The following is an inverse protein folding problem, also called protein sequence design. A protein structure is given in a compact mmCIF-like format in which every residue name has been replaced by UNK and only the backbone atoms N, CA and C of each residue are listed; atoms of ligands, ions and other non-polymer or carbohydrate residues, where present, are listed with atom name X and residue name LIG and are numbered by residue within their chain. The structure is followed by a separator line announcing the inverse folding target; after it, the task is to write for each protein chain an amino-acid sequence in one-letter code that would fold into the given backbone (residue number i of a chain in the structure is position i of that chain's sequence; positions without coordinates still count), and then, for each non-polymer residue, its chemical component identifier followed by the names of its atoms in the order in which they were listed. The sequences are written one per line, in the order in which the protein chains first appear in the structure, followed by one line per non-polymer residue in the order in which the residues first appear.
data_IF_519128126583
#
_entry.id   IF_519128126583
#
_cell.length_a   1.000
_cell.length_b   1.000
_cell.length_c   1.000
_cell.angle_alpha   90.00
_cell.angle_beta   90.00
_cell.angle_gamma   90.00
#
_symmetry.space_group_name_H-M   'P 1'
#
loop_
_entity.id
_entity.type
_entity.pdbx_description
1 polymer ?
#
# COMPACT_ATOMS: atom_id res chain seq x y z
N UNK A 1 -15.65 -67.36 -32.94
CA UNK A 1 -16.78 -66.27 -32.03
C UNK A 1 -16.75 -64.88 -33.49
N UNK A 2 -16.93 -64.42 -34.64
CA UNK A 2 -18.63 -64.30 -34.87
C UNK A 2 -18.68 -63.29 -33.98
N UNK A 3 -19.52 -61.99 -35.16
CA UNK A 3 -20.58 -62.34 -36.20
C UNK A 3 -19.17 -61.39 -37.37
N UNK A 4 -19.89 -61.34 -38.45
CA UNK A 4 -20.49 -60.19 -39.58
C UNK A 4 -21.05 -58.79 -38.95
N UNK A 5 -20.96 -58.27 -40.01
CA UNK A 5 -21.10 -57.81 -41.59
C UNK A 5 -20.97 -56.20 -42.04
N UNK A 6 -20.34 -55.94 -43.09
CA UNK A 6 -20.23 -54.41 -43.60
C UNK A 6 -21.29 -54.56 -44.78
N UNK A 7 -22.27 -53.51 -45.18
CA UNK A 7 -22.49 -52.71 -46.42
C UNK A 7 -23.66 -52.08 -45.97
N UNK A 8 -23.80 -50.86 -46.51
CA UNK A 8 -23.68 -49.86 -48.36
C UNK A 8 -25.24 -49.25 -48.29
N UNK A 9 -24.98 -47.87 -49.00
CA UNK A 9 -26.11 -47.30 -49.20
C UNK A 9 -27.43 -47.83 -49.75
N UNK A 10 -28.43 -47.32 -50.05
CA UNK A 10 -29.38 -46.66 -50.92
C UNK A 10 -30.44 -45.66 -50.39
N UNK A 11 -30.40 -45.09 -51.52
CA UNK A 11 -31.19 -43.61 -52.34
C UNK A 11 -32.38 -43.79 -52.72
N UNK A 12 -33.34 -42.36 -52.48
CA UNK A 12 -34.69 -42.25 -53.00
C UNK A 12 -35.48 -41.40 -52.26
N UNK A 13 -36.24 -40.87 -52.50
CA UNK A 13 -36.75 -39.96 -53.67
C UNK A 13 -37.42 -38.47 -53.42
N UNK A 14 -37.55 -37.27 -54.26
CA UNK A 14 -37.28 -37.38 -55.84
C UNK A 14 -37.42 -35.50 -56.04
N UNK A 15 -37.78 -34.70 -57.03
CA UNK A 15 -38.34 -34.35 -57.89
C UNK A 15 -39.43 -33.31 -57.41
N UNK A 16 -39.79 -32.32 -57.78
CA UNK A 16 -39.16 -30.78 -58.28
C UNK A 16 -39.42 -29.69 -58.09
N UNK A 17 -39.29 -28.13 -58.33
CA UNK A 17 -39.50 -27.05 -57.90
C UNK A 17 -38.79 -25.76 -58.20
N UNK A 18 -38.35 -25.17 -59.11
CA UNK A 18 -37.48 -24.04 -59.60
C UNK A 18 -38.15 -23.11 -59.81
N UNK A 19 -37.50 -21.84 -58.59
CA UNK A 19 -37.83 -20.49 -58.34
C UNK A 19 -36.49 -19.32 -57.99
N UNK A 20 -35.90 -19.16 -58.93
CA UNK A 20 -34.58 -18.61 -58.59
C UNK A 20 -34.33 -17.07 -57.66
N UNK A 21 -33.25 -17.12 -57.25
CA UNK A 21 -31.83 -15.72 -56.97
C UNK A 21 -32.65 -14.59 -55.84
N UNK A 22 -31.76 -13.83 -55.72
CA UNK A 22 -30.17 -13.73 -55.34
C UNK A 22 -29.61 -13.54 -54.06
N UNK A 23 -28.23 -14.04 -54.20
CA UNK A 23 -26.75 -13.87 -53.45
C UNK A 23 -26.76 -12.66 -52.51
N UNK A 24 -26.59 -12.89 -51.61
CA UNK A 24 -26.17 -11.88 -50.26
C UNK A 24 -24.90 -12.44 -49.61
N UNK A 25 -23.90 -13.12 -50.00
CA UNK A 25 -21.86 -13.34 -49.60
C UNK A 25 -21.38 -12.54 -49.15
N UNK A 26 -21.62 -12.29 -47.76
CA UNK A 26 -20.80 -11.34 -46.86
C UNK A 26 -18.92 -11.63 -46.45
N UNK A 27 -18.38 -11.22 -47.10
CA UNK A 27 -16.99 -11.39 -46.75
C UNK A 27 -16.28 -10.47 -45.73
N UNK A 28 -15.53 -10.87 -44.92
CA UNK A 28 -15.27 -9.71 -43.96
C UNK A 28 -13.88 -9.54 -44.38
N UNK A 29 -13.14 -8.05 -44.44
CA UNK A 29 -12.35 -7.48 -43.44
C UNK A 29 -12.71 -6.14 -43.40
N UNK A 30 -11.65 -5.21 -42.38
CA UNK A 30 -10.94 -4.89 -41.64
C UNK A 30 -10.95 -3.94 -40.69
N UNK A 31 -10.56 -3.89 -39.47
CA UNK A 31 -10.83 -2.42 -38.65
C UNK A 31 -9.81 -1.88 -39.01
N UNK A 32 -9.09 -1.09 -39.30
CA UNK A 32 -8.08 -0.46 -39.13
C UNK A 32 -8.08 0.31 -40.36
N UNK A 33 -9.87 1.07 -41.03
CA UNK A 33 -9.70 2.48 -41.69
C UNK A 33 -10.27 3.23 -41.21
N UNK A 34 -9.82 4.43 -40.98
CA UNK A 34 -10.22 5.89 -40.71
C UNK A 34 -11.37 6.34 -42.16
N UNK A 35 -12.37 7.15 -41.81
CA UNK A 35 -13.32 7.25 -42.46
C UNK A 35 -12.57 9.14 -42.77
N UNK A 36 -12.96 9.28 -44.21
CA UNK A 36 -12.50 10.95 -44.33
C UNK A 36 -13.60 11.76 -44.20
N UNK A 37 -13.59 13.08 -43.85
CA UNK A 37 -14.30 14.27 -43.50
C UNK A 37 -15.17 14.58 -44.87
N UNK A 38 -16.20 14.05 -45.02
CA UNK A 38 -17.20 14.42 -45.81
C UNK A 38 -17.99 15.94 -45.65
N UNK A 39 -17.17 16.94 -46.06
CA UNK A 39 -17.69 18.40 -46.00
C UNK A 39 -19.00 18.54 -46.50
N UNK A 40 -20.01 18.42 -46.15
CA UNK A 40 -21.92 18.57 -46.64
C UNK A 40 -22.00 19.68 -45.96
N UNK A 41 -22.62 21.10 -47.38
CA UNK A 41 -22.75 22.00 -46.58
C UNK A 41 -24.65 21.44 -46.68
N UNK A 42 -25.36 22.44 -45.84
CA UNK A 42 -26.25 21.80 -45.36
C UNK A 42 -27.44 23.03 -46.01
N UNK A 43 -28.48 22.57 -46.94
CA UNK A 43 -29.29 23.51 -47.38
C UNK A 43 -30.45 23.89 -46.49
N UNK A 44 -30.73 25.35 -46.43
CA UNK A 44 -31.44 25.80 -45.30
C UNK A 44 -32.53 25.51 -46.30
N UNK A 45 -34.05 25.25 -45.45
CA UNK A 45 -35.51 24.69 -45.89
C UNK A 45 -36.28 25.79 -45.24
N UNK A 46 -36.61 26.86 -46.04
CA UNK A 46 -37.63 28.15 -46.07
C UNK A 46 -38.93 27.25 -45.65
N UNK A 47 -39.43 26.98 -44.40
CA UNK A 47 -40.77 26.84 -44.22
C UNK A 47 -41.66 27.83 -43.73
N UNK A 48 -42.63 28.26 -44.70
CA UNK A 48 -43.57 28.95 -43.90
C UNK A 48 -44.66 28.52 -43.53
N UNK A 49 -44.79 29.09 -41.99
CA UNK A 49 -46.21 28.73 -41.81
C UNK A 49 -47.35 28.97 -42.48
N UNK A 50 -47.83 28.22 -42.62
CA UNK A 50 -49.51 28.73 -42.92
C UNK A 50 -50.30 28.22 -41.79
N UNK A 51 -51.96 29.33 -41.52
CA UNK A 51 -52.03 29.02 -40.57
C UNK A 51 -53.52 28.82 -41.50
N UNK A 52 -54.33 27.57 -40.57
CA UNK A 52 -55.80 26.74 -41.04
C UNK A 52 -56.80 27.83 -40.52
N UNK A 53 -57.34 28.18 -41.33
CA UNK A 53 -58.97 29.18 -40.91
C UNK A 53 -60.05 27.78 -40.23
N UNK A 54 -59.89 28.43 -39.32
CA UNK A 54 -61.29 27.39 -38.21
C UNK A 54 -62.16 28.41 -37.62
N UNK A 55 -63.32 28.65 -38.10
CA UNK A 55 -63.90 30.04 -38.20
C UNK A 55 -65.24 29.92 -36.96
N UNK A 56 -65.72 30.58 -36.56
CA UNK A 56 -66.59 31.15 -35.67
C UNK A 56 -67.34 32.59 -35.72
N UNK A 57 -68.30 32.74 -35.86
CA UNK A 57 -69.16 34.23 -35.88
C UNK A 57 -69.49 34.89 -34.91
N UNK A 58 -69.26 36.67 -35.09
CA UNK A 58 -70.30 37.76 -34.57
C UNK A 58 -69.41 38.00 -33.18
N UNK A 59 -68.89 39.15 -33.67
CA UNK A 59 -69.26 41.01 -32.99
C UNK A 59 -68.84 41.91 -34.07
N UNK A 60 -69.08 42.96 -34.36
CA UNK A 60 -69.05 44.02 -35.26
C UNK A 60 -68.41 45.34 -34.34
N UNK A 61 -67.13 45.25 -34.23
CA UNK A 61 -66.90 46.82 -34.40
C UNK A 61 -65.69 47.49 -34.99
N UNK A 62 -66.26 48.40 -36.14
CA UNK A 62 -65.63 48.99 -37.62
C UNK A 62 -64.20 50.16 -36.59
N UNK A 63 -63.26 49.83 -36.75
CA UNK A 63 -61.96 50.99 -36.46
C UNK A 63 -61.74 51.24 -37.98
N UNK A 64 -61.38 52.54 -38.50
CA UNK A 64 -60.29 52.59 -39.68
C UNK A 64 -58.71 52.61 -39.74
N UNK A 65 -58.39 52.88 -41.05
CA UNK A 65 -56.97 52.77 -41.59
C UNK A 65 -56.53 54.00 -40.66
N UNK A 66 -55.13 53.43 -40.59
CA UNK A 66 -54.10 54.59 -40.25
C UNK A 66 -52.95 54.43 -41.18
N UNK A 67 -52.30 54.25 -42.29
CA UNK A 67 -50.98 53.84 -43.02
C UNK A 67 -50.07 54.54 -42.54
N UNK A 68 -48.89 53.96 -42.17
CA UNK A 68 -47.85 54.28 -41.79
C UNK A 68 -46.73 53.21 -42.14
N UNK A 69 -45.95 53.73 -43.01
CA UNK A 69 -44.57 52.97 -43.77
C UNK A 69 -43.83 52.94 -42.80
N UNK A 70 -43.12 51.99 -42.58
CA UNK A 70 -41.82 51.68 -41.80
C UNK A 70 -41.37 51.14 -42.73
N UNK A 71 -39.79 51.80 -42.69
CA UNK A 71 -38.80 51.65 -43.49
C UNK A 71 -38.03 50.20 -43.12
N UNK A 72 -37.60 49.40 -44.08
CA UNK A 72 -37.05 48.22 -43.78
C UNK A 72 -35.54 47.84 -43.45
N UNK A 73 -34.98 48.04 -42.43
CA UNK A 73 -33.85 48.18 -41.95
C UNK A 73 -33.26 46.28 -42.27
N UNK A 74 -32.71 46.43 -43.39
CA UNK A 74 -31.44 45.30 -44.05
C UNK A 74 -30.80 45.09 -43.31
N UNK A 75 -30.61 44.52 -42.04
CA UNK A 75 -29.59 44.02 -40.87
C UNK A 75 -29.04 42.85 -41.88
N UNK A 76 -27.99 43.00 -42.33
CA UNK A 76 -27.26 41.57 -42.39
C UNK A 76 -27.25 41.39 -41.28
N UNK A 77 -27.54 39.70 -40.73
CA UNK A 77 -27.18 39.50 -39.22
C UNK A 77 -26.19 38.63 -39.99
N UNK A 78 -24.63 39.12 -38.64
CA UNK A 78 -23.95 38.72 -38.77
C UNK A 78 -23.59 37.37 -38.05
N UNK A 79 -23.42 35.82 -38.74
CA UNK A 79 -23.77 34.96 -38.04
C UNK A 79 -22.43 35.49 -36.98
N UNK A 80 -22.74 35.25 -35.82
CA UNK A 80 -21.69 35.08 -34.33
C UNK A 80 -21.80 33.96 -34.23
N UNK A 81 -20.96 33.14 -35.06
CA UNK A 81 -20.71 31.57 -34.55
C UNK A 81 -19.80 31.59 -33.29
N UNK A 82 -20.50 31.78 -32.20
CA UNK A 82 -20.08 31.62 -30.94
C UNK A 82 -19.90 29.94 -30.95
N UNK A 83 -18.18 29.86 -31.00
CA UNK A 83 -17.71 28.70 -30.70
C UNK A 83 -17.46 28.09 -29.16
N UNK A 84 -18.79 27.67 -28.82
CA UNK A 84 -19.59 26.52 -27.89
C UNK A 84 -18.43 26.05 -27.56
N UNK A 85 -17.50 26.64 -26.42
CA UNK A 85 -16.39 25.66 -25.80
C UNK A 85 -16.99 24.79 -25.15
N UNK A 86 -16.49 23.21 -25.34
CA UNK A 86 -17.50 22.15 -24.55
C UNK A 86 -16.90 22.14 -23.32
N UNK A 87 -17.94 22.16 -21.96
CA UNK A 87 -17.50 22.10 -21.02
C UNK A 87 -16.25 21.28 -20.78
N UNK A 88 -15.57 21.47 -19.52
CA UNK A 88 -14.36 20.90 -18.89
C UNK A 88 -14.38 19.67 -18.57
N UNK A 89 -13.84 18.75 -19.28
CA UNK A 89 -14.00 17.51 -18.62
C UNK A 89 -14.34 17.17 -16.55
N UNK A 90 -15.48 16.12 -16.35
CA UNK A 90 -15.90 16.34 -14.87
C UNK A 90 -14.64 15.52 -14.43
N UNK A 91 -14.44 15.89 -12.96
CA UNK A 91 -13.20 15.86 -11.98
C UNK A 91 -13.91 15.41 -10.80
N UNK A 92 -13.42 13.84 -10.56
CA UNK A 92 -13.57 13.41 -9.06
C UNK A 92 -12.73 13.64 -8.22
N UNK A 93 -12.91 12.54 -7.40
CA UNK A 93 -11.74 12.21 -6.08
C UNK A 93 -10.54 11.14 -6.66
N UNK A 94 -9.48 11.01 -6.29
CA UNK A 94 -8.40 10.40 -6.48
C UNK A 94 -8.94 8.87 -6.31
N UNK A 95 -8.48 7.82 -6.93
CA UNK A 95 -8.71 6.02 -6.09
C UNK A 95 -7.20 5.60 -5.58
N UNK A 96 -6.92 5.90 -3.92
CA UNK A 96 -5.65 5.10 -3.68
C UNK A 96 -5.91 3.68 -3.34
N UNK A 97 -4.74 2.68 -3.60
CA UNK A 97 -4.66 1.45 -3.28
C UNK A 97 -3.80 1.39 -1.83
N UNK A 98 -4.17 0.63 -0.56
CA UNK A 98 -3.22 0.29 -0.11
C UNK A 98 -2.65 -0.63 -0.04
N UNK A 99 -1.13 -0.72 -0.80
CA UNK A 99 -0.34 -2.04 -0.14
C UNK A 99 0.35 -2.72 0.76
N UNK A 100 1.03 -3.91 0.74
CA UNK A 100 1.31 -4.27 2.22
C UNK A 100 2.82 -3.16 2.47
N UNK A 101 2.28 -3.37 3.89
CA UNK A 101 3.35 -2.61 4.44
C UNK A 101 4.30 -3.93 5.18
N UNK A 102 5.36 -3.27 5.64
CA UNK A 102 6.92 -4.17 6.05
C UNK A 102 7.48 -3.40 7.30
N UNK A 103 8.51 -4.11 7.63
CA UNK A 103 9.40 -3.91 8.58
C UNK A 103 10.44 -3.26 7.93
N UNK A 104 11.08 -2.51 8.14
CA UNK A 104 12.79 -2.22 7.71
C UNK A 104 13.83 -2.65 9.02
N UNK A 105 14.79 -2.49 8.29
CA UNK A 105 15.49 -2.63 9.12
C UNK A 105 15.68 -1.37 10.45
N UNK A 106 15.96 -1.52 11.40
CA UNK A 106 16.14 -0.82 12.64
C UNK A 106 14.57 -0.84 13.27
N UNK A 107 13.65 -1.46 12.71
CA UNK A 107 12.55 -1.96 13.05
C UNK A 107 11.11 -0.70 13.57
N UNK A 108 11.62 -0.04 12.05
CA UNK A 108 10.45 1.03 11.35
C UNK A 108 9.74 0.76 10.67
N UNK A 109 8.19 1.17 10.50
CA UNK A 109 7.20 0.82 9.73
C UNK A 109 7.37 1.48 7.92
N UNK A 110 7.36 1.02 7.38
CA UNK A 110 7.61 1.13 6.03
C UNK A 110 5.91 0.95 4.87
N UNK A 111 5.29 1.93 4.71
CA UNK A 111 3.89 2.30 4.02
C UNK A 111 4.52 1.96 2.73
N UNK A 112 3.23 1.48 1.97
CA UNK A 112 3.37 1.43 0.52
C UNK A 112 2.26 1.63 0.06
N UNK A 113 1.83 2.56 -1.01
CA UNK A 113 0.43 2.52 -1.66
C UNK A 113 0.61 3.16 -3.09
N UNK A 114 -0.67 3.56 -3.67
CA UNK A 114 -0.17 3.40 -5.33
C UNK A 114 -1.80 4.50 -5.78
N UNK A 115 -1.70 5.42 -6.38
CA UNK A 115 -2.44 5.97 -7.28
C UNK A 115 -3.18 5.23 -8.01
N UNK A 116 -4.50 4.71 -8.17
CA UNK A 116 -4.88 3.93 -9.69
C UNK A 116 -5.56 4.74 -10.27
N UNK A 117 -5.81 6.45 -10.00
CA UNK A 117 -6.39 7.82 -11.12
C UNK A 117 -6.28 8.73 -9.77
N UNK A 118 -6.25 9.91 -10.49
CA UNK A 118 -5.96 11.06 -10.03
C UNK A 118 -7.62 11.44 -10.32
N UNK A 119 -8.45 11.20 -10.65
CA UNK A 119 -9.87 11.96 -11.10
C UNK A 119 -9.65 12.92 -12.19
N UNK A 120 -9.24 13.08 -12.68
CA UNK A 120 -8.63 14.15 -13.68
C UNK A 120 -8.22 15.56 -13.29
N UNK A 121 -7.97 15.19 -12.13
CA UNK A 121 -7.26 16.14 -10.96
C UNK A 121 -6.31 16.31 -10.26
N UNK A 122 -5.14 17.14 -10.37
CA UNK A 122 -3.78 16.84 -9.95
C UNK A 122 -4.19 16.32 -8.35
N UNK A 123 -3.18 15.38 -8.34
CA UNK A 123 -3.21 15.04 -6.75
C UNK A 123 -2.55 15.68 -5.70
N UNK A 124 -2.61 16.71 -4.54
CA UNK A 124 -2.12 17.31 -3.90
C UNK A 124 -1.38 16.62 -2.89
N UNK A 125 -1.71 15.92 -2.14
CA UNK A 125 -1.27 14.80 -1.27
C UNK A 125 -1.57 13.72 -1.35
N UNK A 126 -0.49 12.60 -0.49
CA UNK A 126 -0.81 11.44 -0.67
C UNK A 126 -0.65 10.62 1.30
N UNK A 127 -0.25 9.73 1.30
CA UNK A 127 -0.33 9.15 2.83
C UNK A 127 -1.17 8.04 3.60
N UNK A 128 -0.94 7.76 4.80
CA UNK A 128 -1.34 6.68 5.67
C UNK A 128 -2.50 7.38 6.73
N UNK A 129 -3.49 6.76 7.31
CA UNK A 129 -4.21 6.79 8.29
C UNK A 129 -3.79 5.62 8.57
N UNK A 130 -3.34 5.19 10.02
CA UNK A 130 -2.97 4.16 10.96
C UNK A 130 -3.46 4.85 12.08
N UNK A 131 -5.28 3.29 12.70
CA UNK A 131 -6.00 3.69 13.94
C UNK A 131 -6.05 2.09 13.89
N UNK A 132 -6.64 2.08 15.49
CA UNK A 132 -6.67 0.63 16.25
C UNK A 132 -8.18 0.22 15.76
N UNK A 133 -8.94 1.11 14.74
CA UNK A 133 -10.06 0.79 13.74
C UNK A 133 -10.10 0.52 12.54
N UNK A 134 -10.82 -0.40 12.29
CA UNK A 134 -10.75 -0.70 10.81
C UNK A 134 -11.30 0.35 9.48
N UNK A 135 -11.89 1.24 10.51
CA UNK A 135 -12.49 2.60 9.69
C UNK A 135 -12.02 3.74 10.06
N UNK A 136 -10.75 3.88 10.48
CA UNK A 136 -10.19 4.90 10.93
C UNK A 136 -9.81 6.10 10.03
N UNK A 137 -10.26 7.25 9.76
CA UNK A 137 -9.96 8.51 9.11
C UNK A 137 -9.09 9.41 9.65
N UNK A 138 -8.82 10.16 9.03
CA UNK A 138 -7.76 11.53 9.01
C UNK A 138 -8.47 12.12 10.65
N UNK A 139 -9.53 12.28 10.73
CA UNK A 139 -9.83 12.85 11.87
C UNK A 139 -10.48 11.96 13.45
N UNK A 140 -10.21 11.16 12.92
CA UNK A 140 -10.67 9.90 14.28
C UNK A 140 -9.82 10.39 15.27
N UNK A 141 -10.47 9.97 16.44
CA UNK A 141 -9.70 9.98 17.88
C UNK A 141 -8.74 8.59 17.22
N UNK A 142 -7.46 8.98 17.65
CA UNK A 142 -6.48 8.18 17.97
C UNK A 142 -5.42 7.63 16.80
N UNK A 143 -6.24 8.54 15.75
CA UNK A 143 -5.59 8.08 14.04
C UNK A 143 -4.34 8.67 14.21
N UNK A 144 -3.05 8.21 13.65
CA UNK A 144 -1.60 8.49 13.07
C UNK A 144 -1.89 8.89 11.83
N UNK A 145 -1.41 9.73 11.62
CA UNK A 145 -1.52 10.31 9.89
C UNK A 145 0.18 10.22 9.64
N UNK A 146 0.69 9.45 8.75
CA UNK A 146 1.90 9.40 8.28
C UNK A 146 2.00 9.66 6.66
N UNK A 147 2.33 11.06 6.21
CA UNK A 147 2.31 11.68 5.17
C UNK A 147 3.15 10.91 4.05
N UNK A 148 3.09 10.41 3.13
CA UNK A 148 4.11 10.02 1.94
C UNK A 148 4.50 10.86 0.90
N UNK A 149 5.15 10.19 0.27
CA UNK A 149 6.20 10.50 -0.99
C UNK A 149 5.67 10.12 -1.99
N UNK A 150 4.82 10.69 -3.39
CA UNK A 150 4.85 10.25 -4.66
C UNK A 150 5.88 10.46 -5.73
N UNK A 151 5.96 9.26 -6.09
CA UNK A 151 7.02 9.09 -7.26
C UNK A 151 6.20 8.21 -8.78
N UNK A 152 5.88 9.01 -9.54
CA UNK A 152 4.71 8.38 -10.89
C UNK A 152 3.99 7.86 -9.57
N UNK A 153 3.00 7.37 -9.98
CA UNK A 153 1.58 6.18 -9.41
C UNK A 153 1.67 5.91 -8.10
N UNK A 154 3.09 5.58 -7.57
CA UNK A 154 3.49 5.00 -6.54
C UNK A 154 3.69 5.77 -5.48
N UNK A 155 3.71 5.45 -4.17
CA UNK A 155 3.90 6.49 -2.49
C UNK A 155 4.17 5.39 -1.83
N UNK A 156 5.06 6.15 -0.79
CA UNK A 156 5.82 5.35 0.06
C UNK A 156 5.83 6.57 1.30
N UNK A 157 5.83 5.51 2.42
CA UNK A 157 6.31 6.62 3.89
C UNK A 157 6.89 5.59 4.88
N UNK A 158 7.84 6.19 5.35
CA UNK A 158 8.38 5.19 6.81
C UNK A 158 8.73 6.51 7.66
N UNK A 159 7.96 5.61 9.17
CA UNK A 159 7.72 5.89 10.31
C UNK A 159 8.52 5.04 11.60
N UNK A 160 8.25 5.53 12.80
CA UNK A 160 8.53 4.81 13.61
C UNK A 160 7.27 4.09 14.19
N UNK A 161 7.85 2.49 14.49
CA UNK A 161 6.98 1.82 14.93
C UNK A 161 5.92 2.43 15.87
N UNK A 162 4.03 2.52 15.59
CA UNK A 162 3.24 3.34 16.77
C UNK A 162 3.03 2.39 17.80
N UNK A 163 2.52 3.18 18.68
CA UNK A 163 2.48 2.50 20.09
C UNK A 163 0.46 2.59 19.90
N UNK A 164 -0.17 1.41 19.03
CA UNK A 164 -1.17 0.86 18.98
C UNK A 164 -1.54 -0.32 19.50
N UNK A 165 -0.54 -0.79 20.03
CA UNK A 165 -0.47 -2.17 20.72
C UNK A 165 0.17 -3.15 19.95
N UNK A 166 -0.14 -4.90 19.51
CA UNK A 166 0.07 -6.12 18.64
C UNK A 166 -0.29 -6.28 17.29
N UNK A 167 -1.37 -5.29 16.80
CA UNK A 167 -1.85 -5.49 15.91
C UNK A 167 -3.08 -3.71 15.80
N UNK A 168 -2.78 -3.25 14.24
CA UNK A 168 -3.67 -2.08 14.10
C UNK A 168 -4.07 -2.32 12.89
N UNK A 169 -4.71 -1.23 11.72
CA UNK A 169 -5.30 -1.06 10.39
C UNK A 169 -4.68 0.10 10.22
N UNK A 170 -4.34 -0.10 8.76
CA UNK A 170 -4.06 0.86 8.28
C UNK A 170 -4.24 0.94 6.82
N UNK A 171 -5.18 2.68 6.21
CA UNK A 171 -5.53 2.86 4.84
C UNK A 171 -4.55 3.72 4.34
N UNK A 172 -4.18 3.95 3.01
CA UNK A 172 -3.94 4.64 2.31
C UNK A 172 -4.82 5.83 1.81
N UNK A 173 -4.20 6.91 1.98
CA UNK A 173 -5.32 8.02 0.79
C UNK A 173 -4.78 9.23 0.00
N UNK A 174 -5.24 9.49 -1.15
CA UNK A 174 -5.25 10.49 -1.51
C UNK A 174 -5.89 11.73 -1.63
N UNK A 175 -5.16 12.86 -1.97
CA UNK A 175 -5.92 13.89 -1.94
C UNK A 175 -6.22 15.04 -3.14
N UNK A 176 -7.10 15.38 -3.70
CA UNK A 176 -7.03 16.45 -4.76
C UNK A 176 -7.89 17.28 -4.69
N UNK A 177 -8.13 18.76 -6.05
CA UNK A 177 -9.09 19.44 -5.61
C UNK A 177 -11.08 19.15 -5.40
N UNK A 178 -11.05 17.79 -5.43
CA UNK A 178 -12.24 17.53 -4.96
C UNK A 178 -12.69 16.25 -4.07
N UNK A 179 -10.99 16.65 -3.20
CA UNK A 179 -11.31 15.96 -1.71
C UNK A 179 -10.53 14.79 -1.64
N UNK A 180 -9.94 14.04 -0.55
CA UNK A 180 -9.39 12.52 0.11
C UNK A 180 -10.78 11.53 -0.42
N UNK A 181 -9.64 10.47 -0.69
CA UNK A 181 -10.36 9.54 -1.19
C UNK A 181 -9.35 8.34 -0.37
N UNK A 182 -10.18 6.63 0.42
CA UNK A 182 -9.13 6.03 1.02
C UNK A 182 -9.25 4.71 -0.11
N UNK A 183 -8.04 4.34 0.09
CA UNK A 183 -8.20 2.88 -0.03
C UNK A 183 -8.38 1.66 0.42
N UNK A 184 -8.98 0.43 0.23
CA UNK A 184 -9.12 -0.72 0.88
C UNK A 184 -7.81 -1.22 2.60
N UNK A 185 -8.76 -0.48 3.86
CA UNK A 185 -8.01 -1.11 4.94
C UNK A 185 -7.37 -2.07 4.94
N UNK A 186 -6.13 -2.58 5.69
CA UNK A 186 -5.26 -3.99 5.89
C UNK A 186 -4.95 -3.77 7.10
N UNK A 187 -4.89 -4.43 7.61
CA UNK A 187 -4.07 -5.22 8.90
C UNK A 187 -2.47 -5.32 8.98
N UNK A 188 -2.03 -4.44 9.84
CA UNK A 188 -0.12 -4.40 10.15
C UNK A 188 -0.61 -5.42 12.13
N UNK A 189 0.19 -6.72 11.71
CA UNK A 189 0.77 -7.18 12.82
C UNK A 189 1.99 -6.53 13.44
N UNK A 190 2.39 -6.17 14.28
CA UNK A 190 3.76 -5.68 14.86
C UNK A 190 4.44 -7.07 15.01
N UNK A 191 5.30 -7.15 14.53
CA UNK A 191 6.10 -8.29 14.62
C UNK A 191 7.15 -8.31 16.33
N UNK A 192 6.59 -9.27 16.79
CA UNK A 192 7.39 -9.42 18.06
C UNK A 192 8.71 -9.15 18.01
N UNK A 193 9.38 -8.47 18.79
CA UNK A 193 10.84 -8.53 18.79
C UNK A 193 11.42 -9.85 18.71
N UNK A 194 12.40 -9.97 17.75
CA UNK A 194 13.11 -11.67 18.11
C UNK A 194 14.10 -10.82 19.10
N UNK A 195 13.90 -11.90 20.48
CA UNK A 195 14.61 -11.80 21.39
C UNK A 195 15.31 -13.15 20.75
N UNK A 196 16.55 -12.60 20.67
CA UNK A 196 17.73 -13.72 20.38
C UNK A 196 17.12 -15.08 21.33
N UNK A 197 17.56 -16.19 21.21
CA UNK A 197 17.39 -17.28 21.91
C UNK A 197 18.14 -17.12 22.61
N UNK A 198 17.77 -16.80 24.52
CA UNK A 198 18.70 -16.72 25.35
C UNK A 198 20.11 -17.54 25.31
N UNK A 199 21.29 -16.63 25.14
CA UNK A 199 22.27 -16.89 25.23
C UNK A 199 22.72 -18.35 26.13
N UNK A 200 22.17 -18.61 26.99
CA UNK A 200 21.79 -19.96 28.24
C UNK A 200 20.99 -20.98 27.79
N UNK A 201 20.42 -20.49 26.20
CA UNK A 201 19.26 -21.92 25.88
C UNK A 201 19.89 -23.41 26.02
N UNK A 202 20.94 -23.53 26.16
CA UNK A 202 21.55 -24.88 26.32
C UNK A 202 22.13 -25.10 27.63
N UNK A 203 22.26 -24.38 28.05
CA UNK A 203 22.01 -24.26 30.19
C UNK A 203 21.24 -25.22 30.98
N UNK A 204 21.70 -25.95 31.00
CA UNK A 204 20.70 -27.16 32.21
C UNK A 204 19.98 -26.66 33.08
N UNK A 205 18.75 -26.45 33.27
CA UNK A 205 18.03 -25.93 34.49
C UNK A 205 18.18 -26.52 36.01
N UNK A 206 18.26 -25.89 36.93
CA UNK A 206 18.94 -26.38 38.11
C UNK A 206 17.35 -25.83 38.88
N UNK A 207 17.97 -26.17 40.52
CA UNK A 207 16.75 -26.02 41.29
C UNK A 207 16.48 -24.10 41.59
N UNK A 208 15.72 -24.23 42.05
CA UNK A 208 15.16 -21.92 42.26
C UNK A 208 15.61 -21.55 41.34
N UNK A 209 15.33 -21.52 40.43
CA UNK A 209 15.63 -20.69 38.97
C UNK A 209 17.68 -20.92 38.57
N UNK A 210 18.30 -21.12 39.16
CA UNK A 210 19.46 -21.68 38.85
C UNK A 210 19.80 -22.30 37.58
N UNK A 211 20.34 -22.03 36.52
CA UNK A 211 20.80 -22.38 35.35
C UNK A 211 22.61 -23.14 35.55
N UNK A 212 22.87 -24.68 34.96
CA UNK A 212 24.17 -24.34 34.94
C UNK A 212 24.73 -24.70 33.18
N UNK A 213 25.36 -23.32 32.83
CA UNK A 213 26.13 -23.68 31.69
C UNK A 213 27.31 -24.80 31.90
N UNK A 214 27.72 -25.33 30.29
CA UNK A 214 28.95 -26.60 30.39
C UNK A 214 30.12 -25.65 30.02
N UNK A 215 30.30 -24.40 29.86
CA UNK A 215 31.49 -23.51 29.77
C UNK A 215 31.34 -22.31 30.60
N UNK A 216 30.00 -22.09 31.31
CA UNK A 216 29.63 -20.31 31.88
C UNK A 216 29.91 -20.67 33.38
N UNK A 217 30.00 -21.77 33.66
CA UNK A 217 29.18 -22.65 34.97
C UNK A 217 27.85 -22.23 35.72
N UNK A 218 27.53 -21.65 36.60
CA UNK A 218 26.27 -21.94 37.33
C UNK A 218 26.12 -20.16 37.53
N UNK A 219 24.60 -19.95 37.02
CA UNK A 219 24.31 -18.61 37.50
C UNK A 219 22.43 -18.61 37.25
N UNK A 220 21.75 -17.57 38.26
CA UNK A 220 20.70 -17.10 37.67
C UNK A 220 19.89 -16.11 37.19
N UNK A 221 19.61 -15.96 35.96
CA UNK A 221 19.06 -15.04 35.04
C UNK A 221 17.30 -14.51 35.85
N UNK A 222 17.52 -12.98 35.72
CA UNK A 222 16.36 -12.40 35.60
C UNK A 222 15.49 -11.56 34.86
N UNK A 223 15.98 -11.77 34.09
CA UNK A 223 15.16 -11.40 32.08
C UNK A 223 15.49 -9.69 31.94
N UNK A 224 15.81 -9.35 32.87
CA UNK A 224 16.26 -8.13 32.58
C UNK A 224 17.98 -7.11 31.65
N UNK A 225 18.57 -8.73 31.29
CA UNK A 225 19.72 -8.66 30.86
C UNK A 225 20.85 -9.08 32.51
N UNK A 226 20.33 -9.24 33.18
CA UNK A 226 21.00 -9.16 34.69
C UNK A 226 20.58 -10.42 34.82
N UNK A 227 22.07 -11.31 35.32
CA UNK A 227 21.61 -12.64 36.20
C UNK A 227 22.52 -12.68 37.11
N UNK A 228 22.76 -13.32 38.38
CA UNK A 228 23.97 -13.33 39.57
C UNK A 228 24.44 -14.87 39.24
N UNK A 229 25.76 -14.76 38.73
CA UNK A 229 26.92 -15.60 38.42
C UNK A 229 27.01 -16.41 39.86
N UNK A 230 27.32 -17.75 40.16
CA UNK A 230 27.72 -18.41 41.17
C UNK A 230 29.17 -17.89 41.86
N UNK A 231 30.20 -17.14 40.39
CA UNK A 231 31.57 -17.57 40.84
C UNK A 231 31.69 -15.95 40.80
N UNK A 232 31.15 -15.27 39.66
CA UNK A 232 31.33 -13.70 39.08
C UNK A 232 30.39 -13.10 39.44
N UNK A 233 29.04 -13.15 40.28
CA UNK A 233 28.77 -11.90 41.47
C UNK A 233 27.38 -11.32 39.99
N UNK A 234 27.19 -10.18 40.44
CA UNK A 234 26.44 -9.48 39.39
C UNK A 234 26.61 -9.47 38.15
N UNK A 235 26.01 -10.06 37.68
CA UNK A 235 26.60 -9.55 35.67
C UNK A 235 25.28 -8.62 35.20
N UNK A 236 25.82 -7.89 34.24
CA UNK A 236 25.04 -7.82 33.19
C UNK A 236 25.44 -7.96 31.72
N UNK A 237 24.73 -9.38 31.16
CA UNK A 237 25.00 -9.64 30.03
C UNK A 237 24.59 -9.76 28.50
N UNK A 238 25.24 -8.79 27.32
CA UNK A 238 25.24 -8.83 26.40
C UNK A 238 25.57 -9.96 25.01
N UNK A 239 24.65 -11.03 24.32
CA UNK A 239 25.36 -11.57 23.14
C UNK A 239 26.19 -11.10 22.69
N UNK A 240 27.28 -10.80 21.87
CA UNK A 240 28.12 -10.35 20.63
C UNK A 240 27.42 -10.55 19.72
N UNK A 241 26.63 -11.89 19.02
CA UNK A 241 25.79 -12.20 18.12
C UNK A 241 27.06 -13.05 17.51
N UNK A 242 27.72 -14.17 17.59
CA UNK A 242 28.64 -14.82 17.63
C UNK A 242 28.48 -16.09 18.63
N UNK A 243 29.63 -16.06 18.85
CA UNK A 243 29.92 -16.98 20.29
C UNK A 243 30.17 -16.44 21.52
N UNK A 244 30.56 -14.97 21.75
CA UNK A 244 30.85 -14.77 22.86
C UNK A 244 29.98 -13.47 23.74
N UNK A 245 30.51 -13.32 24.71
CA UNK A 245 29.55 -12.76 26.21
C UNK A 245 30.10 -11.47 26.34
N UNK A 246 29.54 -10.48 25.80
CA UNK A 246 29.99 -9.36 26.96
C UNK A 246 29.15 -9.07 28.22
N UNK A 247 30.15 -9.11 29.53
CA UNK A 247 29.05 -8.99 30.71
C UNK A 247 29.77 -7.91 31.28
N UNK A 248 28.86 -6.94 31.81
CA UNK A 248 29.19 -5.81 32.65
C UNK A 248 29.56 -6.39 34.26
N UNK A 249 30.58 -5.78 35.23
CA UNK A 249 30.82 -5.71 36.73
C UNK A 249 30.84 -4.41 37.01
N UNK A 250 29.99 -4.82 38.23
CA UNK A 250 30.79 -3.78 38.93
C UNK A 250 32.15 -3.62 39.58
N UNK A 251 32.30 -2.43 39.48
CA UNK A 251 34.34 -2.33 39.46
C UNK A 251 34.97 -3.06 38.25
N UNK A 252 35.02 -3.28 37.42
CA UNK A 252 35.34 -3.48 35.57
C UNK A 252 35.04 -3.71 35.00
N UNK A 253 34.00 -2.69 35.03
CA UNK A 253 33.09 -2.50 33.52
C UNK A 253 32.78 -3.50 32.41
N UNK A 254 33.04 -3.21 31.38
CA UNK A 254 32.56 -4.59 30.48
C UNK A 254 34.11 -5.65 30.06
N UNK A 255 33.54 -6.89 30.14
CA UNK A 255 34.22 -7.93 29.99
C UNK A 255 33.96 -8.68 28.67
N UNK A 256 35.00 -9.16 27.80
CA UNK A 256 34.67 -10.13 27.26
C UNK A 256 35.06 -11.43 27.65
N UNK A 257 34.19 -12.66 27.08
CA UNK A 257 34.71 -14.04 27.22
C UNK A 257 33.69 -14.65 26.40
N UNK A 258 34.82 -16.00 25.37
CA UNK A 258 33.40 -17.28 25.10
C UNK A 258 33.77 -18.61 25.40
N UNK A 259 33.26 -19.90 25.20
CA UNK A 259 33.41 -20.59 25.43
C UNK A 259 34.80 -21.24 24.97
N UNK A 260 35.40 -20.45 24.25
CA UNK A 260 37.15 -21.11 24.09
C UNK A 260 37.80 -20.47 24.59
N UNK A 261 37.77 -19.39 25.26
CA UNK A 261 39.08 -18.55 26.15
C UNK A 261 37.94 -18.38 27.84
N UNK A 262 36.99 -18.86 28.34
CA UNK A 262 36.61 -18.72 29.38
C UNK A 262 37.22 -19.21 30.50
N UNK A 263 37.33 -18.54 31.88
CA UNK A 263 38.06 -17.81 32.84
C UNK A 263 39.49 -17.15 32.00
N UNK A 264 39.38 -16.52 30.95
CA UNK A 264 40.21 -15.21 30.21
C UNK A 264 38.78 -14.44 30.12
N UNK A 265 39.01 -13.04 30.54
CA UNK A 265 38.06 -12.07 30.44
C UNK A 265 38.99 -11.01 29.77
N UNK A 266 38.09 -10.53 28.77
CA UNK A 266 39.08 -8.92 27.69
C UNK A 266 38.18 -8.18 28.23
N UNK A 267 39.25 -6.80 29.24
CA UNK A 267 38.18 -6.09 29.57
C UNK A 267 38.53 -4.73 28.10
N UNK A 268 37.09 -4.12 28.17
CA UNK A 268 37.16 -2.81 26.80
C UNK A 268 37.70 -2.03 27.27
N UNK A 269 37.54 -1.30 28.48
CA UNK A 269 38.15 0.46 28.70
C UNK A 269 39.72 -0.03 28.40
N UNK A 270 40.50 -1.17 28.81
CA UNK A 270 42.07 -0.75 29.57
C UNK A 270 42.91 -1.79 28.39
N UNK A 271 41.80 -2.60 26.97
CA UNK A 271 42.20 -3.85 26.19
C UNK A 271 43.18 -4.55 27.05
N UNK A 272 43.06 -4.97 28.16
CA UNK A 272 43.89 -6.03 28.77
C UNK A 272 43.05 -7.59 29.25
N UNK A 273 43.76 -8.36 29.54
CA UNK A 273 42.95 -10.16 29.58
C UNK A 273 42.82 -10.28 31.00
N UNK A 274 41.83 -10.46 32.01
CA UNK A 274 41.83 -10.32 32.99
C UNK A 274 41.56 -12.00 33.21
N UNK A 275 42.38 -12.76 34.16
CA UNK A 275 42.03 -14.49 34.40
C UNK A 275 41.44 -14.79 35.83
N UNK A 276 40.32 -14.95 35.45
CA UNK A 276 39.32 -15.22 36.64
C UNK A 276 39.76 -16.26 37.82
N UNK A 277 40.76 -16.30 38.40
CA UNK A 277 40.93 -17.03 39.68
C UNK A 277 39.92 -17.92 40.51
N UNK A 278 39.28 -17.20 41.11
CA UNK A 278 38.30 -17.78 41.74
C UNK A 278 37.25 -16.79 42.62
N UNK A 279 35.98 -17.20 43.58
CA UNK A 279 35.84 -16.18 44.19
C UNK A 279 36.31 -16.51 45.76
N UNK A 280 36.82 -15.18 46.18
CA UNK A 280 37.25 -15.26 47.79
C UNK A 280 36.51 -13.88 48.42
N UNK A 281 35.66 -13.88 49.77
CA UNK A 281 35.26 -13.37 50.87
C UNK A 281 34.11 -12.73 49.76
N UNK A 282 32.78 -13.46 49.25
CA UNK A 282 32.26 -12.80 47.73
C UNK A 282 32.61 -12.02 47.18
N UNK A 283 33.67 -11.69 46.63
CA UNK A 283 34.12 -11.17 45.40
C UNK A 283 34.71 -12.06 44.76
N UNK A 284 34.59 -11.70 43.24
CA UNK A 284 35.46 -12.86 42.70
C UNK A 284 36.96 -12.06 42.36
N UNK A 285 38.08 -12.73 41.85
CA UNK A 285 39.58 -12.36 41.91
C UNK A 285 40.11 -12.86 40.87
N UNK A 286 40.90 -11.71 40.15
CA UNK A 286 41.46 -11.70 38.70
C UNK A 286 43.08 -11.73 38.67
N UNK A 287 43.70 -12.08 37.89
CA UNK A 287 45.19 -11.78 38.14
C UNK A 287 45.23 -11.16 36.52
N UNK A 288 45.42 -9.41 36.33
CA UNK A 288 45.89 -9.10 35.29
C UNK A 288 46.84 -8.86 34.45
N UNK A 289 47.12 -9.57 33.54
CA UNK A 289 48.18 -9.99 32.85
C UNK A 289 49.29 -8.78 32.55
N UNK A 290 48.57 -7.90 31.88
CA UNK A 290 49.26 -6.81 32.32
C UNK A 290 50.33 -5.98 33.03
N UNK A 291 49.49 -5.73 34.10
CA UNK A 291 50.36 -5.29 35.43
C UNK A 291 50.72 -6.39 36.55
N UNK A 292 50.63 -7.43 35.88
CA UNK A 292 50.34 -8.93 36.53
C UNK A 292 50.57 -9.16 38.39
N UNK A 293 49.18 -8.32 38.20
CA UNK A 293 49.23 -7.84 39.57
C UNK A 293 47.58 -8.64 40.12
N UNK A 294 46.82 -9.15 41.42
CA UNK A 294 45.55 -10.03 41.71
C UNK A 294 45.03 -8.71 42.11
N UNK A 295 43.49 -8.60 41.32
CA UNK A 295 42.23 -7.65 41.98
C UNK A 295 41.68 -8.38 42.11
#
# INVERSE_FOLDING_TARGET
MDHNQTHVDTNGTHVDGNATLPDSNATVPDPYATPPDQNGTLVDHNQTYVDANGTTPDANTTVPDANATIPDPNETVVDTNETIVPPPPPTYRPIARTLRAETEAEGRLKLNGVVLTDGGATVTEVGFVLSNSLFGELHSPGAIIVGGTLSGDVFTASSAMPDLGKRFYYRAYATNAKGTNFGSPKRFMVPEPVVPPAWWASAEEATAGWRVSSWFGAFRPYGNGWIFHADLGWLYVQPDGVDGLWVWSEGQGWLWTNPGSYRYLYEADTHQWLYFLKRKNGQPRFYNHATRAVE
#
